data_IF_639996533719
#
_entry.id   IF_639996533719
#
_cell.length_a   1.000
_cell.length_b   1.000
_cell.length_c   1.000
_cell.angle_alpha   90.00
_cell.angle_beta   90.00
_cell.angle_gamma   90.00
#
_symmetry.space_group_name_H-M   'P 1'
#
loop_
_entity.id
_entity.type
_entity.pdbx_description
1 polymer ?
#
# COMPACT_ATOMS: atom_id res chain seq x y z
N UNK A 1 -3.41 -2.30 -12.02
CA UNK A 1 -2.53 -1.18 -11.50
C UNK A 1 -2.75 0.20 -11.55
N UNK A 2 -2.88 0.38 -10.17
CA UNK A 2 -3.63 2.18 -10.35
C UNK A 2 -2.42 3.48 -9.84
N UNK A 3 -2.58 4.45 -10.52
CA UNK A 3 -1.79 5.42 -10.09
C UNK A 3 -2.72 6.43 -9.54
N UNK A 4 -2.04 7.01 -7.90
CA UNK A 4 -2.30 7.56 -7.37
C UNK A 4 -1.25 9.02 -7.21
N UNK A 5 -1.87 10.00 -7.25
CA UNK A 5 -1.11 11.35 -7.13
C UNK A 5 -1.19 11.86 -5.63
N UNK A 6 0.02 11.87 -4.86
CA UNK A 6 0.03 12.76 -4.15
C UNK A 6 -0.50 13.74 -3.26
N UNK A 7 -1.09 14.32 -2.63
CA UNK A 7 -1.23 15.40 -2.02
C UNK A 7 -0.37 15.87 -0.72
N UNK A 8 -0.33 17.27 -0.46
CA UNK A 8 0.19 17.74 0.85
C UNK A 8 -0.13 16.89 2.32
N UNK A 9 0.78 16.30 2.93
CA UNK A 9 0.80 15.40 3.93
C UNK A 9 0.49 13.87 3.62
N UNK A 10 0.13 13.80 2.82
CA UNK A 10 0.24 12.01 2.23
C UNK A 10 0.96 10.98 3.12
N UNK A 11 0.72 9.96 3.81
CA UNK A 11 1.59 8.98 4.00
C UNK A 11 1.26 7.87 3.01
N UNK A 12 2.32 6.90 2.97
CA UNK A 12 2.02 5.68 2.39
C UNK A 12 0.62 5.10 2.79
N UNK A 13 1.01 4.23 4.01
CA UNK A 13 -0.03 4.08 5.21
C UNK A 13 -1.16 3.99 5.12
N UNK A 14 -1.27 5.45 4.92
CA UNK A 14 -2.49 5.90 4.67
C UNK A 14 -3.49 5.73 3.32
N UNK A 15 -2.49 5.77 2.68
CA UNK A 15 -3.21 5.70 0.87
C UNK A 15 -3.59 4.27 0.73
N UNK A 16 -2.58 3.43 0.95
CA UNK A 16 -3.19 1.84 0.93
C UNK A 16 -4.06 1.53 2.53
N UNK A 17 -4.14 2.01 2.87
CA UNK A 17 -5.59 1.68 4.02
C UNK A 17 -6.86 2.29 3.18
N UNK A 18 -6.45 3.38 2.03
CA UNK A 18 -7.83 4.28 1.71
C UNK A 18 -7.91 3.41 0.54
N UNK A 19 -7.24 3.07 -0.53
CA UNK A 19 -7.50 2.25 -1.29
C UNK A 19 -7.13 0.76 -1.41
N UNK A 20 -6.96 -0.12 -0.65
CA UNK A 20 -7.25 -1.48 -0.16
C UNK A 20 -7.75 -1.96 1.01
N UNK A 21 -8.39 -1.21 1.96
CA UNK A 21 -9.04 -1.08 3.34
C UNK A 21 -7.93 -1.55 4.60
N UNK A 22 -6.17 -1.91 4.24
CA UNK A 22 -5.37 -2.03 4.93
C UNK A 22 -4.08 -1.89 4.59
N UNK A 23 -3.48 -1.71 5.55
CA UNK A 23 -1.78 -1.16 5.32
C UNK A 23 -0.75 -2.24 4.86
N UNK A 24 -1.00 -3.12 5.33
CA UNK A 24 0.04 -4.56 4.60
C UNK A 24 0.34 -4.55 3.12
N UNK A 25 0.03 -3.94 2.33
CA UNK A 25 0.50 -3.41 0.91
C UNK A 25 1.61 -2.05 1.06
N UNK A 26 1.66 -1.49 2.00
CA UNK A 26 2.87 -0.44 2.30
C UNK A 26 4.21 -1.22 1.31
N UNK A 27 4.61 -2.30 1.61
CA UNK A 27 6.10 -3.00 1.00
C UNK A 27 5.71 -3.44 -0.10
N UNK A 28 4.44 -3.83 -0.81
CA UNK A 28 4.86 -3.79 -1.82
C UNK A 28 4.67 -2.33 -2.87
N UNK A 29 4.05 -1.44 -2.38
CA UNK A 29 4.34 -0.60 -2.78
C UNK A 29 5.39 0.10 -3.06
N UNK A 30 6.26 0.24 -1.71
CA UNK A 30 7.55 1.01 -2.14
C UNK A 30 8.44 -0.09 -2.39
N UNK A 31 7.95 -1.16 -3.01
CA UNK A 31 8.97 -1.93 -3.87
C UNK A 31 8.73 -1.91 -5.29
N UNK A 32 7.72 -0.95 -5.58
CA UNK A 32 6.92 -0.94 -7.39
C UNK A 32 7.55 0.57 -7.57
N UNK A 33 8.11 0.89 -6.14
CA UNK A 33 8.18 3.03 -6.19
C UNK A 33 9.74 2.69 -5.98
N UNK A 34 10.36 2.51 -6.46
CA UNK A 34 12.23 2.96 -5.97
C UNK A 34 12.51 4.54 -5.84
N UNK A 35 13.32 4.80 -4.41
CA UNK A 35 13.47 6.01 -4.22
C UNK A 35 12.12 6.64 -3.82
N UNK A 36 10.85 6.01 -3.18
CA UNK A 36 9.72 6.83 -2.66
C UNK A 36 9.81 6.75 -1.19
N UNK A 37 10.81 5.63 -0.55
CA UNK A 37 11.05 5.74 0.93
C UNK A 37 12.27 7.24 1.39
N UNK A 38 13.02 7.14 0.20
CA UNK A 38 13.90 8.31 0.22
C UNK A 38 13.29 9.97 1.11
N UNK A 39 11.89 9.84 0.15
CA UNK A 39 10.78 11.51 -0.08
C UNK A 39 10.80 11.90 1.81
N UNK A 40 10.73 10.49 2.66
CA UNK A 40 10.76 10.63 4.39
C UNK A 40 9.08 10.00 4.48
N UNK A 41 8.36 10.05 5.75
CA UNK A 41 7.32 9.47 5.91
C UNK A 41 5.92 10.36 5.58
N UNK A 42 6.37 11.92 5.43
CA UNK A 42 4.92 12.58 4.47
C UNK A 42 5.29 12.87 2.99
N UNK A 43 4.61 12.32 1.91
CA UNK A 43 5.17 12.31 1.07
C UNK A 43 4.90 13.96 0.56
N UNK A 44 5.76 14.28 -0.05
CA UNK A 44 5.20 16.30 -0.79
C UNK A 44 4.36 15.87 -1.94
N UNK A 45 3.37 16.78 -2.10
CA UNK A 45 2.49 17.10 -2.84
C UNK A 45 2.61 17.01 -4.02
N UNK A 46 1.93 16.04 -5.14
CA UNK A 46 2.30 15.95 -6.20
C UNK A 46 2.93 14.52 -6.98
N UNK A 47 3.35 13.68 -6.28
CA UNK A 47 4.34 12.78 -6.15
C UNK A 47 3.42 11.27 -6.86
N UNK A 48 3.81 10.69 -8.07
CA UNK A 48 2.82 9.87 -8.66
C UNK A 48 3.43 8.39 -7.84
N UNK A 49 2.45 7.90 -7.59
CA UNK A 49 3.05 6.85 -6.72
C UNK A 49 2.02 5.21 -7.55
N UNK A 50 3.19 4.34 -7.85
CA UNK A 50 2.19 3.34 -8.63
C UNK A 50 1.45 2.52 -7.60
N UNK A 51 0.25 2.27 -7.49
CA UNK A 51 -0.50 1.09 -6.68
C UNK A 51 -0.61 -0.12 -7.33
N UNK A 52 0.31 -1.20 -6.84
CA UNK A 52 0.23 -2.56 -7.37
C UNK A 52 -0.96 -3.53 -7.47
N UNK A 53 -1.63 -3.40 -8.14
CA UNK A 53 -2.96 -4.71 -8.16
C UNK A 53 -2.64 -5.74 -6.81
N UNK A 54 -3.83 -5.62 -5.61
CA UNK A 54 -3.46 -6.54 -4.48
C UNK A 54 -3.84 -8.06 -5.01
N UNK A 55 -3.16 -9.06 -4.64
CA UNK A 55 -2.81 -10.37 -5.21
C UNK A 55 -3.99 -11.13 -4.07
N UNK A 56 -4.84 -11.37 -4.93
CA UNK A 56 -6.34 -12.01 -4.12
C UNK A 56 -6.49 -12.82 -2.85
N UNK A 57 -6.32 -12.20 -1.47
CA UNK A 57 -6.20 -13.24 -0.37
C UNK A 57 -6.51 -14.27 -0.76
N UNK A 58 -5.42 -15.24 -0.58
CA UNK A 58 -5.65 -16.59 -0.32
C UNK A 58 -6.79 -16.76 0.72
N UNK A 59 -7.95 -17.07 0.80
CA UNK A 59 -8.68 -16.98 1.86
C UNK A 59 -8.57 -18.31 2.64
N UNK A 60 -7.85 -17.91 3.46
CA UNK A 60 -7.19 -18.99 4.50
C UNK A 60 -8.21 -19.32 5.58
N UNK A 61 -8.10 -20.89 4.48
CA UNK A 61 -8.98 -22.34 5.32
C UNK A 61 -8.88 -21.94 6.91
N UNK A 62 -9.68 -22.03 7.32
CA UNK A 62 -10.01 -22.16 9.01
C UNK A 62 -9.26 -23.29 9.27
N UNK A 63 -8.23 -23.32 10.08
CA UNK A 63 -8.19 -24.80 10.73
C UNK A 63 -8.59 -25.08 12.18
N UNK A 64 -9.17 -26.36 12.12
CA UNK A 64 -9.97 -26.98 13.10
C UNK A 64 -8.60 -27.02 14.02
N UNK A 65 -8.67 -26.40 15.14
CA UNK A 65 -7.87 -27.07 16.18
C UNK A 65 -7.88 -28.03 17.17
N UNK A 66 -9.18 -28.32 17.58
CA UNK A 66 -9.34 -29.73 18.19
C UNK A 66 -11.00 -29.84 17.48
N UNK A 67 -10.83 -31.32 17.52
CA UNK A 67 -12.32 -32.13 17.47
C UNK A 67 -12.01 -33.30 17.95
#
# INVERSE_FOLDING_TARGET
MSTYRTIDGDMVDAICKAHYGHEDMTAAVYSANPGLAALGPILPKGVLIKLPNVPEQTVRKPIRLWG
#
